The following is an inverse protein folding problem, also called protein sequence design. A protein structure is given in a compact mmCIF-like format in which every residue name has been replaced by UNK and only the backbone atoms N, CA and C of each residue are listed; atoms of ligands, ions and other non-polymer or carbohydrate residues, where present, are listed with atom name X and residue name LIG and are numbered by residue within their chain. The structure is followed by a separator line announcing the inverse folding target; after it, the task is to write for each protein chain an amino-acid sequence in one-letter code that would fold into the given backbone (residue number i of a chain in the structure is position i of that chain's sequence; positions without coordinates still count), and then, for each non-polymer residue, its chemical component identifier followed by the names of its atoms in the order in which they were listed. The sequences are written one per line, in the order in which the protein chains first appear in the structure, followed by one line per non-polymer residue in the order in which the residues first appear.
data_IF_799264093382
#
_entry.id   IF_799264093382
#
_cell.length_a   1.000
_cell.length_b   1.000
_cell.length_c   1.000
_cell.angle_alpha   90.00
_cell.angle_beta   90.00
_cell.angle_gamma   90.00
#
_symmetry.space_group_name_H-M   'P 1'
#
loop_
_entity.id
_entity.type
_entity.pdbx_description
1 polymer ?
#
# COMPACT_ATOMS: atom_id res chain seq x y z
N UNK A 1 5.53 -7.45 -15.09
CA UNK A 1 4.10 -7.16 -13.83
C UNK A 1 3.36 -6.19 -14.92
N UNK A 2 1.71 -6.82 -15.06
CA UNK A 2 1.17 -6.07 -15.59
C UNK A 2 0.19 -5.28 -14.51
N UNK A 3 0.65 -3.79 -14.57
CA UNK A 3 0.25 -2.36 -13.15
C UNK A 3 -1.77 -2.04 -13.40
N UNK A 4 -2.29 -2.85 -14.04
CA UNK A 4 -3.57 -2.58 -14.80
C UNK A 4 -4.10 -3.97 -14.98
N UNK A 5 -5.19 -4.32 -14.03
CA UNK A 5 -6.29 -5.37 -14.75
C UNK A 5 -6.83 -5.24 -15.87
N UNK A 6 -7.47 -3.97 -16.26
CA UNK A 6 -8.25 -3.65 -17.32
C UNK A 6 -8.28 -2.34 -17.43
N UNK A 7 -8.06 -2.00 -18.99
CA UNK A 7 -8.25 -0.48 -19.00
C UNK A 7 -9.55 0.15 -19.14
N UNK A 8 -10.81 -0.95 -18.82
CA UNK A 8 -11.88 -0.76 -18.41
C UNK A 8 -12.36 -0.34 -17.08
N UNK A 9 -11.60 -0.95 -16.13
CA UNK A 9 -11.70 -0.59 -15.11
C UNK A 9 -11.03 0.02 -14.53
N UNK A 10 -9.86 0.76 -14.99
CA UNK A 10 -9.27 2.28 -14.89
C UNK A 10 -9.90 3.32 -15.45
N UNK A 11 -10.75 3.19 -16.23
CA UNK A 11 -11.80 4.10 -16.77
C UNK A 11 -12.53 4.42 -16.03
N UNK A 12 -13.93 3.20 -15.69
CA UNK A 12 -14.74 3.31 -14.74
C UNK A 12 -14.78 3.10 -13.38
N UNK A 13 -13.59 2.76 -12.66
CA UNK A 13 -13.27 3.15 -11.49
C UNK A 13 -11.83 3.75 -10.88
N UNK A 14 -10.84 4.01 -11.33
CA UNK A 14 -9.60 4.79 -11.06
C UNK A 14 -8.74 3.00 -10.86
N UNK A 15 -8.87 1.96 -11.07
CA UNK A 15 -8.20 0.89 -10.51
C UNK A 15 -6.78 0.92 -10.71
N UNK A 16 -5.97 1.05 -9.64
CA UNK A 16 -4.58 0.92 -10.32
C UNK A 16 -3.69 0.44 -9.02
N UNK A 17 -2.69 -0.62 -9.59
CA UNK A 17 -1.74 -1.09 -8.67
C UNK A 17 -0.78 -0.93 -8.41
N UNK A 18 -0.29 -0.65 -7.20
CA UNK A 18 1.12 -0.03 -6.88
C UNK A 18 2.23 -1.11 -6.52
N UNK A 19 3.13 -1.25 -7.17
CA UNK A 19 3.90 -2.83 -7.03
C UNK A 19 4.33 -3.13 -5.84
N UNK A 20 4.58 -4.27 -5.18
CA UNK A 20 5.18 -4.15 -3.95
C UNK A 20 6.87 -3.52 -4.15
N UNK A 21 7.39 -3.50 -4.60
CA UNK A 21 9.15 -2.70 -4.55
C UNK A 21 8.69 -1.37 -4.55
N UNK A 22 7.46 -0.96 -4.64
CA UNK A 22 7.18 0.72 -4.88
C UNK A 22 6.52 1.09 -2.90
N UNK A 23 5.50 0.24 -2.35
CA UNK A 23 5.17 -0.14 -1.21
C UNK A 23 6.23 0.10 -0.11
N UNK A 24 6.85 -0.72 -0.31
CA UNK A 24 8.22 -1.49 0.61
C UNK A 24 9.51 0.07 0.39
N UNK A 25 9.97 0.70 -0.68
CA UNK A 25 10.54 2.04 -0.96
C UNK A 25 9.54 2.84 -0.25
N UNK A 26 8.49 3.23 -0.23
CA UNK A 26 7.35 4.32 0.31
C UNK A 26 7.46 3.67 2.03
N UNK A 27 7.16 2.88 2.82
CA UNK A 27 7.11 2.44 3.79
C UNK A 27 8.31 2.97 4.57
N UNK A 28 9.47 2.75 3.94
CA UNK A 28 10.79 2.91 4.26
C UNK A 28 11.14 4.16 4.58
N UNK A 29 10.63 5.17 3.96
CA UNK A 29 10.55 6.51 4.25
C UNK A 29 10.09 7.01 5.40
N UNK A 30 9.37 6.22 5.89
CA UNK A 30 8.36 6.44 7.58
C UNK A 30 9.14 5.12 8.17
N UNK A 31 10.07 4.41 8.48
CA UNK A 31 10.18 3.38 8.54
C UNK A 31 10.03 3.28 10.27
N UNK A 32 10.37 4.30 11.36
CA UNK A 32 10.51 4.74 12.38
C UNK A 32 8.70 4.27 12.91
N UNK A 33 7.62 5.04 11.83
CA UNK A 33 6.23 4.79 12.52
C UNK A 33 6.03 3.12 11.70
N UNK A 34 6.48 2.79 11.24
CA UNK A 34 5.66 1.91 10.53
C UNK A 34 5.95 0.46 11.23
N UNK A 35 6.89 0.53 11.98
CA UNK A 35 7.70 -0.71 12.97
C UNK A 35 6.85 -0.31 14.45
N UNK A 36 6.47 1.02 14.82
CA UNK A 36 6.21 1.50 16.24
C UNK A 36 4.47 1.11 16.33
N UNK A 37 4.33 0.16 17.00
CA UNK A 37 3.13 -0.57 17.54
C UNK A 37 1.83 0.74 17.17
N UNK A 38 1.75 1.60 18.17
CA UNK A 38 0.91 2.76 18.29
C UNK A 38 0.71 3.83 17.24
N UNK A 39 1.56 3.47 16.79
CA UNK A 39 1.35 4.96 15.62
C UNK A 39 0.19 4.43 14.67
N UNK A 40 -0.38 5.53 13.99
CA UNK A 40 -1.73 5.34 13.11
C UNK A 40 -1.39 6.04 11.74
N UNK A 41 -1.74 5.09 10.96
CA UNK A 41 -1.89 5.16 9.12
C UNK A 41 -3.08 5.69 8.66
N UNK A 42 -2.93 6.48 7.81
CA UNK A 42 -4.41 6.71 6.90
C UNK A 42 -4.38 6.16 5.70
N UNK A 43 -5.40 5.28 5.04
CA UNK A 43 -5.02 5.37 3.46
C UNK A 43 -6.06 5.64 2.59
N UNK A 44 -6.74 6.19 2.15
CA UNK A 44 -7.85 7.40 2.47
C UNK A 44 -8.30 6.36 0.87
N UNK A 45 -7.42 5.60 -0.14
CA UNK A 45 -7.61 5.22 -1.45
C UNK A 45 -6.73 3.65 -1.30
N UNK A 46 -7.06 2.62 -0.34
CA UNK A 46 -6.30 1.58 0.22
C UNK A 46 -6.37 0.49 -0.76
N UNK A 47 -7.44 0.39 -1.53
CA UNK A 47 -7.86 -0.69 -2.46
C UNK A 47 -7.69 -2.04 -1.85
N UNK A 48 -6.59 -3.13 -2.46
CA UNK A 48 -6.07 -4.36 -1.84
C UNK A 48 -5.99 -4.20 -0.59
N UNK A 49 -5.56 -2.97 -0.27
CA UNK A 49 -4.68 -2.98 1.33
C UNK A 49 -3.15 -3.18 1.21
N UNK A 50 -2.34 -2.44 -0.05
CA UNK A 50 -1.34 -2.63 -0.77
C UNK A 50 -0.42 -2.08 0.37
N UNK A 51 -0.78 -0.54 0.99
CA UNK A 51 0.41 -0.17 2.20
C UNK A 51 -0.19 -0.88 3.54
N UNK A 52 -1.37 -1.24 3.64
CA UNK A 52 -2.20 -1.17 4.80
C UNK A 52 -1.40 -2.53 5.71
N UNK A 53 -1.49 -3.77 4.56
CA UNK A 53 -0.86 -5.08 4.65
C UNK A 53 0.53 -5.05 5.07
N UNK A 54 1.39 -4.58 4.35
CA UNK A 54 2.82 -4.53 4.91
C UNK A 54 2.79 -4.02 6.31
N UNK A 55 1.88 -2.72 6.28
CA UNK A 55 2.35 -2.00 7.36
C UNK A 55 1.97 -3.04 8.90
N UNK A 56 0.85 -3.46 8.93
CA UNK A 56 0.05 -4.22 9.63
C UNK A 56 1.63 -5.51 10.18
N UNK A 57 1.96 -5.94 9.06
CA UNK A 57 2.84 -7.11 9.17
C UNK A 57 4.23 -6.90 9.79
N UNK A 58 4.83 -5.17 9.34
CA UNK A 58 5.97 -4.77 9.98
C UNK A 58 5.22 -4.27 11.90
N UNK A 59 4.44 -4.52 12.20
CA UNK A 59 4.18 -3.95 13.11
C UNK A 59 3.62 -5.44 14.04
N UNK A 60 3.70 -5.82 13.84
CA UNK A 60 3.39 -7.47 13.97
C UNK A 60 4.47 -8.45 14.10
N UNK A 61 6.08 -8.59 13.44
CA UNK A 61 7.27 -8.87 13.55
C UNK A 61 7.69 -9.01 14.67
#
# INVERSE_FOLDING_TARGET
MNLIKSKKRVADHGEVFTPPWLVEKMLDLVKGETERIDARFLEPACGSGNFLVPVLQRKLA
#
